data_IF_009699339464
#
_entry.id   IF_009699339464
#
_cell.length_a   1.000
_cell.length_b   1.000
_cell.length_c   1.000
_cell.angle_alpha   90.00
_cell.angle_beta   90.00
_cell.angle_gamma   90.00
#
_symmetry.space_group_name_H-M   'P 1'
#
loop_
_entity.id
_entity.type
_entity.pdbx_description
1 polymer ?
#
# COMPACT_ATOMS: atom_id res chain seq x y z
N UNK A 1 -1.89 -3.81 -0.77
CA UNK A 1 -1.65 -4.22 0.34
C UNK A 1 -1.26 -5.70 0.63
N UNK A 2 -0.65 -5.76 1.25
CA UNK A 2 0.50 -6.94 1.18
C UNK A 2 0.11 -7.86 2.96
N UNK A 3 -0.71 -8.63 2.82
CA UNK A 3 -1.23 -9.41 4.16
C UNK A 3 -0.66 -10.50 4.02
N UNK A 4 -0.36 -10.84 5.99
CA UNK A 4 0.16 -12.21 6.59
C UNK A 4 -0.72 -12.38 7.42
N UNK A 5 -1.04 -13.06 7.34
CA UNK A 5 -2.65 -13.77 8.41
C UNK A 5 -3.83 -12.71 7.90
N UNK A 6 -3.67 -12.50 9.58
CA UNK A 6 -4.78 -11.10 9.49
C UNK A 6 -4.11 -9.68 9.72
N UNK A 7 -3.11 -10.06 9.23
CA UNK A 7 -2.42 -8.72 9.53
C UNK A 7 -1.60 -8.03 7.99
N UNK A 8 -2.13 -6.61 8.05
CA UNK A 8 -1.59 -5.66 6.80
C UNK A 8 -0.72 -4.85 6.95
N UNK A 9 0.59 -4.95 6.26
CA UNK A 9 1.48 -3.62 6.15
C UNK A 9 1.41 -2.36 5.96
N UNK A 10 1.46 -1.96 6.91
CA UNK A 10 1.79 -0.19 6.95
C UNK A 10 3.23 -0.14 6.78
N UNK A 11 3.27 1.37 6.16
CA UNK A 11 4.93 1.82 5.72
C UNK A 11 4.65 3.52 6.47
N UNK A 12 5.75 3.98 6.68
CA UNK A 12 5.64 5.09 7.45
C UNK A 12 6.68 5.56 6.39
N UNK A 13 6.26 7.14 5.75
CA UNK A 13 6.86 7.97 4.46
C UNK A 13 8.07 8.40 5.49
N UNK A 14 9.67 8.12 4.60
CA UNK A 14 10.37 8.87 5.18
C UNK A 14 10.80 10.16 4.98
N UNK A 15 10.51 10.86 3.80
CA UNK A 15 10.64 11.92 3.20
C UNK A 15 9.72 12.48 2.33
N UNK A 16 9.84 13.60 1.95
CA UNK A 16 9.34 14.34 1.20
C UNK A 16 8.09 14.92 1.92
N UNK A 17 6.93 15.10 0.80
CA UNK A 17 5.37 15.72 0.99
C UNK A 17 5.19 14.70 1.68
N UNK A 18 4.13 15.01 3.17
CA UNK A 18 3.77 13.92 4.11
C UNK A 18 4.45 13.28 4.87
N UNK A 19 5.67 13.92 5.04
CA UNK A 19 6.74 12.80 5.45
C UNK A 19 6.25 12.07 7.18
N UNK A 20 6.39 11.25 7.81
CA UNK A 20 6.08 10.53 8.51
C UNK A 20 4.35 10.59 8.71
N UNK A 21 3.47 10.52 7.48
CA UNK A 21 2.65 9.85 7.18
C UNK A 21 2.37 8.46 6.98
N UNK A 22 1.53 7.78 7.39
CA UNK A 22 1.65 6.01 7.23
C UNK A 22 0.73 5.36 5.80
N UNK A 23 1.48 4.69 4.64
CA UNK A 23 1.11 4.55 3.30
C UNK A 23 0.54 2.99 3.10
N UNK A 24 -0.13 2.30 2.39
CA UNK A 24 0.09 1.06 1.89
C UNK A 24 1.58 0.86 0.72
N UNK A 25 1.99 0.46 1.00
CA UNK A 25 3.71 0.15 -0.22
C UNK A 25 2.66 -0.17 -1.64
N UNK A 26 3.27 0.65 -2.54
CA UNK A 26 2.68 0.82 -3.93
C UNK A 26 3.44 1.77 -4.74
N UNK A 27 3.56 1.81 -5.90
CA UNK A 27 3.72 2.96 -6.74
C UNK A 27 2.81 3.15 -7.78
N UNK A 28 3.57 3.81 -8.95
CA UNK A 28 3.07 4.62 -10.53
C UNK A 28 2.76 3.28 -11.12
N UNK A 29 1.68 3.10 -11.99
CA UNK A 29 2.03 1.80 -13.25
C UNK A 29 2.79 2.97 -14.24
N UNK A 30 4.00 1.86 -14.87
CA UNK A 30 4.62 2.85 -15.98
C UNK A 30 4.05 1.97 -17.22
N UNK A 31 4.43 2.76 -18.60
CA UNK A 31 3.95 2.46 -19.96
C UNK A 31 3.93 0.99 -20.01
N UNK A 32 3.06 0.59 -20.58
CA UNK A 32 3.39 -0.77 -20.81
C UNK A 32 3.02 -2.31 -19.78
N UNK A 33 3.40 -1.32 -18.43
CA UNK A 33 2.88 -2.25 -17.08
C UNK A 33 0.89 -2.44 -17.08
N UNK A 34 0.55 -4.08 -16.90
CA UNK A 34 -0.36 -3.69 -15.83
C UNK A 34 -0.28 -3.29 -14.79
N UNK A 35 -1.53 -3.03 -13.74
CA UNK A 35 -1.40 -2.38 -12.17
C UNK A 35 -0.54 -3.55 -11.68
N UNK A 36 -1.31 -4.97 -11.85
CA UNK A 36 -0.65 -6.01 -10.77
C UNK A 36 0.74 -5.94 -11.25
N UNK A 37 1.49 -5.65 -12.38
CA UNK A 37 2.61 -5.56 -12.92
C UNK A 37 3.38 -4.67 -11.73
N UNK A 38 3.07 -3.33 -11.84
CA UNK A 38 3.74 -2.14 -11.52
C UNK A 38 3.68 -2.57 -10.34
N UNK A 39 2.60 -3.16 -9.17
CA UNK A 39 2.63 -3.48 -8.11
C UNK A 39 4.12 -4.01 -7.13
N UNK A 40 4.03 -5.14 -8.17
CA UNK A 40 5.22 -6.07 -8.10
C UNK A 40 6.43 -5.96 -7.87
N UNK A 41 6.98 -4.47 -9.21
CA UNK A 41 8.04 -3.87 -9.43
C UNK A 41 8.21 -3.08 -8.18
N UNK A 42 7.22 -2.38 -8.08
CA UNK A 42 7.12 -1.26 -6.71
C UNK A 42 7.80 -2.10 -5.96
N UNK A 43 7.00 -2.88 -5.35
CA UNK A 43 7.48 -3.53 -3.97
C UNK A 43 8.88 -4.25 -3.58
N UNK A 44 8.79 -5.14 -5.33
CA UNK A 44 10.67 -5.40 -5.30
C UNK A 44 11.96 -4.29 -4.94
N UNK A 45 11.38 -2.89 -5.63
CA UNK A 45 12.34 -2.09 -5.56
C UNK A 45 12.31 -1.65 -4.24
N UNK A 46 10.97 -1.28 -3.42
CA UNK A 46 10.96 -0.20 -2.27
C UNK A 46 11.01 -1.41 -1.04
N UNK A 47 11.21 -2.58 -0.99
CA UNK A 47 10.67 -3.28 0.18
C UNK A 47 11.64 -4.67 -0.21
N UNK A 48 12.53 -4.92 -1.14
CA UNK A 48 13.26 -6.19 -1.58
C UNK A 48 12.34 -7.40 -1.47
N UNK A 49 11.20 -7.70 -1.70
CA UNK A 49 10.15 -8.78 -1.33
C UNK A 49 9.49 -8.94 -2.64
N UNK A 50 9.15 -10.15 -2.84
CA UNK A 50 8.41 -10.88 -3.80
C UNK A 50 7.01 -10.81 -3.54
N UNK A 51 5.95 -10.52 -3.70
CA UNK A 51 4.79 -10.43 -3.54
C UNK A 51 3.45 -10.83 -4.42
N UNK A 52 2.77 -11.83 -4.49
CA UNK A 52 1.50 -12.44 -5.41
C UNK A 52 0.53 -11.34 -5.08
N UNK A 53 0.17 -10.29 -6.29
CA UNK A 53 -1.22 -9.99 -6.03
C UNK A 53 -2.11 -10.80 -5.86
N UNK A 54 -3.48 -10.39 -5.19
CA UNK A 54 -4.44 -11.32 -5.43
C UNK A 54 -5.67 -10.47 -6.18
N UNK A 55 -6.49 -11.08 -5.27
CA UNK A 55 -8.03 -10.21 -5.42
C UNK A 55 -7.63 -8.71 -5.68
N UNK A 56 -8.59 -7.84 -6.58
CA UNK A 56 -8.55 -6.69 -6.17
C UNK A 56 -10.00 -6.21 -5.56
N UNK A 57 -9.71 -5.34 -4.17
CA UNK A 57 -10.63 -5.26 -3.42
C UNK A 57 -11.31 -3.74 -3.49
N UNK A 58 -10.51 -2.81 -4.48
CA UNK A 58 -11.46 -1.71 -4.79
C UNK A 58 -10.66 -0.57 -5.35
N UNK A 59 -11.20 0.29 -6.38
CA UNK A 59 -10.43 1.10 -6.94
C UNK A 59 -10.90 2.57 -5.88
N UNK A 60 -9.77 3.64 -6.04
CA UNK A 60 -9.80 4.36 -4.77
C UNK A 60 -9.54 5.70 -5.98
N UNK A 61 -10.79 6.77 -6.02
CA UNK A 61 -10.72 7.92 -6.86
C UNK A 61 -10.21 9.14 -5.97
N UNK A 62 -9.25 9.56 -6.06
CA UNK A 62 -9.10 10.66 -5.52
C UNK A 62 -8.42 12.35 -6.00
N UNK A 63 -9.14 12.99 -6.11
CA UNK A 63 -9.28 14.26 -7.17
C UNK A 63 -8.39 15.21 -5.99
N UNK A 64 -7.13 15.92 -6.82
CA UNK A 64 -6.12 16.81 -6.26
C UNK A 64 -6.01 17.81 -7.11
N UNK A 65 -6.03 19.01 -6.96
CA UNK A 65 -6.39 21.11 -7.33
C UNK A 65 -6.13 20.38 -8.73
N UNK A 66 -4.20 19.75 -8.99
CA UNK A 66 -3.56 19.69 -10.00
C UNK A 66 -3.67 18.46 -11.15
N UNK A 67 -4.79 17.04 -10.44
CA UNK A 67 -4.53 15.99 -11.12
C UNK A 67 -5.48 14.90 -10.67
N UNK A 68 -6.26 13.98 -11.39
CA UNK A 68 -7.06 12.85 -10.28
C UNK A 68 -6.10 11.73 -10.36
N UNK A 69 -6.20 10.80 -8.96
CA UNK A 69 -5.79 9.86 -8.46
C UNK A 69 -6.23 8.44 -9.08
N UNK A 70 -6.17 7.71 -9.29
CA UNK A 70 -7.03 6.64 -9.49
C UNK A 70 -6.15 5.16 -9.35
N UNK A 71 -6.60 4.89 -7.87
CA UNK A 71 -5.32 4.00 -7.36
C UNK A 71 -6.29 2.34 -6.65
N UNK A 72 -5.71 1.46 -7.79
CA UNK A 72 -5.97 0.09 -7.92
C UNK A 72 -5.82 -0.63 -6.48
N UNK A 73 -6.41 -1.60 -5.46
CA UNK A 73 -6.16 -2.13 -4.47
C UNK A 73 -5.93 -3.62 -4.10
N UNK A 74 -4.89 -3.88 -4.74
CA UNK A 74 -5.18 -5.51 -4.67
C UNK A 74 -4.81 -6.13 -2.95
N UNK A 75 -5.24 -7.49 -2.84
CA UNK A 75 -4.74 -8.05 -1.97
C UNK A 75 -3.94 -8.64 -2.15
N UNK A 76 -2.35 -9.00 -1.78
CA UNK A 76 -1.06 -9.23 -1.76
C UNK A 76 -0.77 -10.51 -0.64
N UNK A 77 -0.19 -11.34 -1.12
CA UNK A 77 0.69 -11.93 -0.12
C UNK A 77 2.38 -12.12 -0.74
N UNK A 78 3.09 -12.49 0.39
CA UNK A 78 4.50 -12.30 0.49
C UNK A 78 4.67 -14.07 -0.26
N UNK A 79 5.36 -13.79 -1.70
CA UNK A 79 6.27 -15.20 -2.79
C UNK A 79 6.96 -15.32 -1.48
N UNK A 80 8.56 -14.19 -1.44
CA UNK A 80 9.27 -15.10 -1.07
C UNK A 80 9.94 -13.36 -0.54
N UNK A 81 11.08 -13.82 0.67
CA UNK A 81 11.83 -12.75 1.24
C UNK A 81 11.03 -11.76 1.96
N UNK A 82 11.70 -10.69 2.67
CA UNK A 82 10.99 -10.48 4.08
C UNK A 82 11.09 -8.68 3.75
N UNK A 83 9.76 -8.04 4.24
CA UNK A 83 9.96 -6.69 3.76
C UNK A 83 11.58 -5.88 4.41
N UNK A 84 12.32 -5.25 3.52
CA UNK A 84 13.60 -4.27 4.05
C UNK A 84 13.03 -2.93 3.62
N UNK A 85 13.30 -2.20 4.85
CA UNK A 85 12.75 -0.48 4.39
C UNK A 85 14.07 0.13 3.81
N UNK A 86 13.76 0.70 2.48
CA UNK A 86 15.09 1.06 1.36
C UNK A 86 14.41 3.05 1.99
N UNK A 87 12.73 3.05 1.71
CA UNK A 87 12.59 4.38 1.68
C UNK A 87 12.12 5.09 2.19
N UNK A 88 11.20 4.09 3.58
CA UNK A 88 10.42 4.18 4.70
C UNK A 88 11.32 4.30 5.85
N UNK A 89 10.66 5.06 6.85
CA UNK A 89 11.44 4.94 8.44
C UNK A 89 10.60 4.17 9.17
N UNK A 90 9.77 3.47 8.86
CA UNK A 90 9.16 2.55 9.83
C UNK A 90 8.23 1.66 9.16
N UNK A 91 7.50 0.48 9.48
CA UNK A 91 6.39 -0.20 9.15
C UNK A 91 6.10 -1.23 10.11
N UNK A 92 4.85 -1.55 10.45
CA UNK A 92 3.94 -2.02 11.32
C UNK A 92 3.18 -3.12 10.25
N UNK A 93 2.85 -4.30 10.91
CA UNK A 93 1.65 -5.05 10.54
C UNK A 93 0.68 -4.98 11.14
N UNK A 94 -0.44 -4.23 10.66
CA UNK A 94 -1.70 -3.81 11.85
C UNK A 94 -2.71 -5.09 11.25
N UNK A 95 -3.35 -5.51 12.69
CA UNK A 95 -5.17 -6.14 12.18
C UNK A 95 -5.74 -4.98 11.83
N UNK A 96 -7.12 -5.43 11.40
CA UNK A 96 -8.45 -4.92 11.12
C UNK A 96 -8.56 -3.63 12.09
N UNK A 97 -8.40 -4.42 13.54
CA UNK A 97 -8.60 -3.41 14.52
C UNK A 97 -7.75 -1.97 14.34
N UNK A 98 -6.67 -2.16 14.16
CA UNK A 98 -5.52 -1.36 14.81
C UNK A 98 -5.12 -0.38 13.69
N UNK A 99 -6.48 -0.51 12.53
CA UNK A 99 -6.34 0.01 11.46
C UNK A 99 -6.11 1.80 11.46
N UNK A 100 -6.94 2.00 12.61
CA UNK A 100 -6.92 3.86 12.58
C UNK A 100 -6.19 4.25 13.91
N UNK A 101 -4.83 3.64 14.45
CA UNK A 101 -3.73 3.68 15.23
C UNK A 101 -2.90 4.54 14.55
N UNK A 102 -2.90 4.65 13.38
CA UNK A 102 -1.68 5.44 12.87
C UNK A 102 -2.42 6.71 11.89
N UNK A 103 -1.56 7.86 11.29
CA UNK A 103 -2.14 8.13 10.45
C UNK A 103 -1.68 8.31 9.23
N UNK A 104 -2.69 7.99 8.66
CA UNK A 104 -2.74 7.63 7.14
C UNK A 104 -2.13 8.66 5.95
N UNK A 105 -2.00 8.56 4.82
CA UNK A 105 -1.76 9.52 3.80
C UNK A 105 -2.98 9.84 3.04
N UNK A 106 -3.75 11.22 3.01
CA UNK A 106 -4.88 11.56 2.26
C UNK A 106 -5.49 10.62 1.38
N UNK A 107 -4.42 9.88 0.46
CA UNK A 107 -5.49 9.37 -0.44
C UNK A 107 -5.69 7.59 -0.04
N UNK A 108 -4.89 7.11 1.07
CA UNK A 108 -5.03 5.71 1.47
C UNK A 108 -6.20 5.64 2.51
N UNK A 109 -6.56 7.09 3.30
CA UNK A 109 -7.93 6.89 3.89
C UNK A 109 -9.03 5.89 3.77
N UNK A 110 -9.53 6.43 1.87
CA UNK A 110 -10.86 5.83 1.37
C UNK A 110 -10.32 3.79 1.69
N UNK A 111 -9.43 3.58 1.20
CA UNK A 111 -9.06 2.06 1.37
C UNK A 111 -8.88 1.72 3.29
N UNK A 112 -8.19 2.55 3.67
CA UNK A 112 -8.25 1.97 5.35
C UNK A 112 -10.10 1.95 5.16
N UNK A 113 -10.97 2.93 5.28
CA UNK A 113 -11.99 3.23 5.50
C UNK A 113 -12.77 1.50 5.02
N UNK A 114 -12.56 1.12 3.49
CA UNK A 114 -12.85 -0.27 2.96
C UNK A 114 -12.42 -1.21 3.55
N UNK A 115 -11.54 -1.33 3.98
CA UNK A 115 -11.15 -2.64 4.98
C UNK A 115 -11.57 -2.59 6.56
N UNK A 116 -12.10 -1.71 7.07
CA UNK A 116 -12.08 -1.65 8.40
C UNK A 116 -13.96 -2.20 8.15
N UNK A 117 -14.62 -2.25 6.90
CA UNK A 117 -16.16 -2.48 6.69
C UNK A 117 -15.66 -4.08 6.18
N UNK A 118 -14.53 -4.46 5.93
CA UNK A 118 -14.73 -6.02 5.14
C UNK A 118 -14.54 -7.03 6.49
N UNK A 119 -15.35 -8.22 6.25
CA UNK A 119 -15.19 -9.42 6.93
C UNK A 119 -15.50 -10.44 6.58
#
# INVERSE_FOLDING_TARGET
>A
MICEGDRILATQRGYGEHKDRWEFPGGKIEPGETAREALVREIREELKTEIVPGELITTVETDYPSFHLSMQCFLCTIKEGSPVLLEHEAAKWLSRDELDSVEWLPADLGLVECLMQLR
#
